data_IF_422518159479
#
_entry.id   IF_422518159479
#
_cell.length_a   1.000
_cell.length_b   1.000
_cell.length_c   1.000
_cell.angle_alpha   90.00
_cell.angle_beta   90.00
_cell.angle_gamma   90.00
#
_symmetry.space_group_name_H-M   'P 1'
#
loop_
_entity.id
_entity.type
_entity.pdbx_description
1 polymer ?
#
# COMPACT_ATOMS: atom_id res chain seq x y z
N UNK A 1 31.16 76.04 70.05
CA UNK A 1 31.39 74.84 68.76
C UNK A 1 30.43 73.94 68.70
N UNK A 2 29.33 73.78 69.44
CA UNK A 2 28.35 72.99 69.44
C UNK A 2 26.87 72.62 68.57
N UNK A 3 26.75 73.68 67.81
CA UNK A 3 26.20 73.87 66.94
C UNK A 3 25.99 73.17 65.61
N UNK A 4 27.44 73.08 64.83
CA UNK A 4 27.89 72.55 63.97
C UNK A 4 27.96 71.04 64.06
N UNK A 5 28.20 70.63 65.21
CA UNK A 5 27.82 68.96 65.59
C UNK A 5 26.47 68.56 65.13
N UNK A 6 25.55 69.37 65.45
CA UNK A 6 24.47 69.03 65.18
C UNK A 6 23.70 68.92 63.69
N UNK A 7 23.87 69.56 63.36
CA UNK A 7 23.53 69.68 61.79
C UNK A 7 24.38 68.33 61.30
N UNK A 8 25.83 68.35 61.63
CA UNK A 8 26.37 66.90 60.33
C UNK A 8 25.67 65.52 61.14
N UNK A 9 25.48 65.47 62.51
CA UNK A 9 24.45 64.09 62.68
C UNK A 9 23.43 64.37 62.05
N UNK A 10 22.55 65.05 61.86
CA UNK A 10 21.22 65.32 61.27
C UNK A 10 21.29 65.19 59.52
N UNK A 11 22.28 65.33 58.79
CA UNK A 11 22.54 64.82 57.60
C UNK A 11 23.17 63.68 56.81
N UNK A 12 23.84 63.02 58.13
CA UNK A 12 24.21 61.48 57.95
C UNK A 12 23.30 60.95 58.12
N UNK A 13 22.26 61.04 59.21
CA UNK A 13 20.91 60.60 59.18
C UNK A 13 20.12 59.98 58.07
N UNK A 14 20.16 61.54 57.41
CA UNK A 14 19.04 61.52 56.32
C UNK A 14 20.25 60.30 54.83
N UNK A 15 21.53 60.94 54.74
CA UNK A 15 22.15 60.08 53.70
C UNK A 15 21.79 58.43 53.98
N UNK A 16 21.85 57.93 55.17
CA UNK A 16 21.78 56.61 55.62
C UNK A 16 20.38 56.24 55.07
N UNK A 17 19.18 56.65 55.63
CA UNK A 17 17.69 56.76 55.05
C UNK A 17 17.35 56.63 53.55
N UNK A 18 18.02 57.26 53.45
CA UNK A 18 18.12 57.67 51.01
C UNK A 18 18.93 56.35 50.70
N UNK A 19 19.76 56.21 51.17
CA UNK A 19 20.97 55.08 50.48
C UNK A 19 20.01 53.45 51.26
N UNK A 20 19.36 53.34 52.51
CA UNK A 20 18.28 52.22 52.64
C UNK A 20 17.43 52.22 51.81
N UNK A 21 16.36 53.38 51.45
CA UNK A 21 15.83 53.45 50.69
C UNK A 21 15.83 53.02 48.63
N UNK A 22 16.42 53.58 48.48
CA UNK A 22 17.65 52.83 47.31
C UNK A 22 17.50 51.36 47.17
N UNK A 23 18.36 51.00 48.38
CA UNK A 23 18.41 49.43 48.20
C UNK A 23 17.49 48.89 48.33
N UNK A 24 16.35 48.95 49.11
CA UNK A 24 14.99 48.48 49.48
C UNK A 24 14.22 48.09 47.83
N UNK A 25 14.42 49.24 47.06
CA UNK A 25 13.54 49.57 45.69
C UNK A 25 14.79 48.65 44.74
N UNK A 26 16.02 48.56 44.99
CA UNK A 26 16.57 47.65 43.93
C UNK A 26 16.70 46.34 44.06
N UNK A 27 16.22 45.83 45.56
CA UNK A 27 16.14 44.58 46.32
C UNK A 27 14.38 44.10 45.25
N UNK A 28 13.52 44.78 45.71
CA UNK A 28 12.02 44.50 45.27
C UNK A 28 12.15 44.67 43.42
N UNK A 29 12.81 45.36 42.78
CA UNK A 29 12.45 45.49 41.78
C UNK A 29 13.15 43.98 40.67
N UNK A 30 14.14 43.47 41.67
CA UNK A 30 14.95 42.04 41.51
C UNK A 30 13.97 41.07 41.93
N UNK A 31 13.31 41.09 42.72
CA UNK A 31 12.37 40.02 43.06
C UNK A 31 11.21 40.59 42.43
N UNK A 32 10.98 41.25 41.76
CA UNK A 32 9.61 41.45 40.84
C UNK A 32 10.24 40.44 39.37
N UNK A 33 11.09 41.09 39.15
CA UNK A 33 11.79 40.24 37.72
C UNK A 33 11.80 39.07 37.80
N UNK A 34 12.64 38.74 38.72
CA UNK A 34 12.87 37.24 39.08
C UNK A 34 12.06 36.14 38.73
N UNK A 35 9.96 36.92 39.72
CA UNK A 35 8.70 35.96 39.54
C UNK A 35 8.43 36.12 37.78
N UNK A 36 8.64 37.31 37.38
CA UNK A 36 8.25 37.38 35.65
C UNK A 36 8.93 36.04 34.94
N UNK A 37 10.13 36.58 35.37
CA UNK A 37 10.99 35.38 34.37
C UNK A 37 10.88 34.26 34.62
N UNK A 38 10.41 33.76 35.60
CA UNK A 38 10.13 32.22 36.07
C UNK A 38 8.86 31.67 35.11
N UNK A 39 8.02 33.11 35.59
CA UNK A 39 6.54 32.82 34.66
C UNK A 39 6.41 32.76 32.96
N UNK A 40 7.19 33.54 32.57
CA UNK A 40 6.96 33.29 31.19
C UNK A 40 7.99 32.19 30.83
N UNK A 41 9.45 31.65 31.20
CA UNK A 41 9.84 30.43 30.60
C UNK A 41 9.11 29.15 31.17
N UNK A 42 8.32 28.87 31.98
CA UNK A 42 7.22 27.80 32.30
C UNK A 42 6.13 27.85 30.94
N UNK A 43 5.55 29.41 30.75
CA UNK A 43 4.80 29.73 29.74
C UNK A 43 5.54 28.98 28.52
N UNK A 44 6.51 29.19 28.09
CA UNK A 44 7.46 28.94 26.97
C UNK A 44 7.72 27.54 26.72
N UNK A 45 8.01 27.25 27.50
CA UNK A 45 8.19 25.64 27.81
C UNK A 45 7.33 24.57 27.57
N UNK A 46 5.81 25.43 28.16
CA UNK A 46 4.57 24.27 28.20
C UNK A 46 4.56 24.77 26.26
N UNK A 47 4.15 25.65 25.98
CA UNK A 47 3.87 25.73 24.22
C UNK A 47 5.24 25.18 23.40
N UNK A 48 6.20 25.47 23.88
CA UNK A 48 7.44 24.41 23.22
C UNK A 48 6.85 22.95 23.46
N UNK A 49 6.70 22.55 24.02
CA UNK A 49 6.08 21.09 24.27
C UNK A 49 5.07 20.74 23.42
N UNK A 50 3.70 21.30 23.56
CA UNK A 50 2.64 21.35 22.93
C UNK A 50 3.00 21.50 21.68
N UNK A 51 3.99 22.35 20.99
CA UNK A 51 3.70 22.38 19.39
C UNK A 51 4.70 21.25 18.94
N UNK A 52 5.79 20.51 19.50
CA UNK A 52 6.51 19.46 19.25
C UNK A 52 5.41 18.47 19.29
N UNK A 53 4.42 18.15 20.27
CA UNK A 53 3.79 17.14 20.08
C UNK A 53 2.53 17.30 19.02
N UNK A 54 2.01 18.64 18.72
CA UNK A 54 1.22 18.26 17.31
C UNK A 54 1.71 18.37 15.55
N UNK A 55 3.26 18.49 16.36
CA UNK A 55 3.90 18.68 14.73
C UNK A 55 3.93 16.76 14.71
N UNK A 56 4.67 16.32 15.87
CA UNK A 56 4.11 14.75 15.91
C UNK A 56 3.05 14.22 15.41
N UNK A 57 2.04 14.34 15.49
CA UNK A 57 1.11 13.91 15.85
C UNK A 57 0.43 14.60 14.00
N UNK A 58 0.65 15.42 13.92
CA UNK A 58 0.77 16.03 12.20
C UNK A 58 1.61 14.74 11.24
N UNK A 59 2.47 14.69 11.42
CA UNK A 59 3.65 13.80 10.71
C UNK A 59 3.00 12.18 10.48
N UNK A 60 2.89 11.96 11.50
CA UNK A 60 2.27 10.44 11.69
C UNK A 60 0.44 10.39 11.18
N UNK A 61 -0.12 11.27 10.85
CA UNK A 61 -1.42 11.48 10.77
C UNK A 61 -1.52 11.53 8.97
N UNK A 62 -0.13 12.27 8.60
CA UNK A 62 -0.01 12.57 7.00
C UNK A 62 0.51 11.41 6.74
N UNK A 63 1.60 10.52 7.06
CA UNK A 63 2.40 9.13 6.96
C UNK A 63 1.00 8.40 6.77
N UNK A 64 0.05 8.28 7.96
CA UNK A 64 -1.07 7.04 7.41
C UNK A 64 -2.07 7.52 6.61
N UNK A 65 -2.07 8.31 6.06
CA UNK A 65 -2.97 9.10 4.80
C UNK A 65 -1.97 8.61 3.75
N UNK A 66 -0.88 9.25 3.74
CA UNK A 66 -0.13 8.32 2.25
C UNK A 66 0.04 6.74 2.47
N UNK A 67 0.21 5.65 3.13
CA UNK A 67 0.09 4.44 3.48
C UNK A 67 -1.65 4.12 3.21
N UNK A 68 -2.75 4.84 3.06
CA UNK A 68 -3.37 4.74 2.80
C UNK A 68 -4.29 4.49 1.38
N UNK A 69 -3.30 5.96 0.87
CA UNK A 69 -3.82 6.73 -0.35
C UNK A 69 -3.17 5.31 -1.59
N UNK A 70 -1.81 5.09 -1.01
CA UNK A 70 -1.01 4.28 -1.70
C UNK A 70 -1.79 2.51 -2.03
N UNK A 71 -2.77 2.34 -1.66
CA UNK A 71 -3.21 1.31 -1.47
C UNK A 71 -2.44 0.28 -1.81
N UNK A 72 -1.64 -0.31 -0.58
CA UNK A 72 -1.00 -1.53 -0.59
C UNK A 72 -1.60 -2.64 -0.07
N UNK A 73 -1.88 -3.53 -1.11
CA UNK A 73 -2.99 -4.89 -0.84
C UNK A 73 -1.59 -5.53 -0.37
N UNK A 74 -1.91 -6.07 0.48
CA UNK A 74 -1.50 -7.69 1.46
C UNK A 74 -2.13 -8.40 1.23
N UNK A 75 -1.34 -9.27 0.06
CA UNK A 75 -2.74 -10.93 -0.58
C UNK A 75 -1.73 -11.85 0.66
N UNK A 76 -2.46 -11.90 1.41
CA UNK A 76 -2.40 -12.94 2.28
C UNK A 76 -2.41 -14.41 1.62
N UNK A 77 -1.72 -15.46 1.36
CA UNK A 77 -1.51 -16.69 1.23
C UNK A 77 -2.16 -17.52 1.98
N UNK A 78 -3.89 -17.45 2.17
CA UNK A 78 -4.45 -18.85 2.57
C UNK A 78 -4.99 -19.93 2.06
N UNK A 79 -4.08 -20.91 2.49
CA UNK A 79 -4.08 -22.52 1.68
C UNK A 79 -5.33 -22.83 1.76
N UNK A 80 -6.44 -22.28 1.04
CA UNK A 80 -7.71 -23.18 1.45
C UNK A 80 -7.72 -24.89 0.43
N UNK A 81 -7.45 -26.02 1.25
CA UNK A 81 -7.24 -27.15 0.34
C UNK A 81 -8.62 -27.97 0.39
N UNK A 82 -9.87 -27.52 1.06
CA UNK A 82 -10.93 -27.97 1.17
C UNK A 82 -12.03 -27.64 -0.13
N UNK A 83 -11.82 -26.30 -0.81
CA UNK A 83 -12.39 -26.50 -1.49
C UNK A 83 -11.62 -26.22 -3.53
N UNK A 84 -10.84 -26.76 -3.76
CA UNK A 84 -10.37 -27.11 -4.85
C UNK A 84 -11.78 -27.41 -5.87
N UNK A 85 -12.51 -26.92 -6.49
CA UNK A 85 -13.36 -27.27 -7.98
C UNK A 85 -12.25 -27.56 -8.36
N UNK A 86 -12.65 -28.61 -9.52
CA UNK A 86 -11.65 -29.16 -10.53
C UNK A 86 -12.12 -27.89 -11.78
N UNK A 87 -10.28 -28.04 -12.21
CA UNK A 87 -10.22 -26.79 -13.16
C UNK A 87 -10.90 -27.25 -14.58
N UNK A 88 -11.52 -25.99 -15.25
CA UNK A 88 -11.84 -26.34 -16.61
C UNK A 88 -10.96 -27.07 -17.57
N UNK A 89 -10.76 -27.99 -17.95
CA UNK A 89 -9.57 -28.50 -18.91
C UNK A 89 -10.57 -28.11 -19.99
N UNK A 90 -9.56 -27.34 -21.11
CA UNK A 90 -10.06 -27.01 -22.70
C UNK A 90 -9.10 -28.08 -23.19
N UNK A 91 -9.62 -29.18 -23.97
CA UNK A 91 -9.02 -30.32 -24.75
C UNK A 91 -8.63 -29.94 -26.20
N UNK A 92 -7.36 -29.22 -26.79
CA UNK A 92 -7.09 -29.58 -28.14
C UNK A 92 -7.08 -30.48 -28.52
N UNK A 93 -7.64 -30.92 -30.12
CA UNK A 93 -7.13 -32.00 -30.51
C UNK A 93 -6.17 -31.47 -31.72
N UNK A 94 -5.04 -32.65 -31.37
CA UNK A 94 -3.76 -32.18 -32.92
C UNK A 94 -4.83 -32.12 -33.75
N UNK A 95 -5.42 -33.55 -34.50
CA UNK A 95 -6.64 -33.44 -35.69
C UNK A 95 -7.87 -32.63 -35.22
N UNK A 96 -8.09 -31.57 -36.03
CA UNK A 96 -9.09 -31.17 -35.87
C UNK A 96 -10.42 -31.52 -36.61
N UNK A 97 -9.87 -32.28 -37.76
CA UNK A 97 -10.30 -32.89 -39.32
C UNK A 97 -9.81 -34.26 -39.73
N UNK A 98 -10.55 -34.71 -40.19
CA UNK A 98 -10.23 -35.83 -40.90
C UNK A 98 -10.08 -35.63 -42.73
N UNK A 99 -8.61 -35.36 -42.68
CA UNK A 99 -7.97 -34.88 -43.81
C UNK A 99 -7.94 -35.81 -44.73
N UNK A 100 -8.02 -36.91 -45.11
CA UNK A 100 -8.64 -37.55 -45.77
C UNK A 100 -10.16 -38.08 -46.57
N UNK A 101 -10.93 -37.19 -45.40
CA UNK A 101 -12.60 -36.87 -45.97
C UNK A 101 -11.94 -35.59 -46.97
N UNK A 102 -11.90 -34.23 -46.30
CA UNK A 102 -11.32 -32.96 -46.67
C UNK A 102 -11.00 -33.31 -48.48
N UNK A 103 -9.91 -34.17 -48.18
CA UNK A 103 -9.12 -34.06 -49.57
C UNK A 103 -10.31 -34.91 -50.26
N UNK A 104 -11.43 -35.19 -50.31
CA UNK A 104 -11.66 -36.32 -51.33
C UNK A 104 -12.84 -35.58 -51.51
N UNK A 105 -13.54 -34.49 -50.62
CA UNK A 105 -14.38 -33.35 -51.25
C UNK A 105 -14.01 -31.86 -52.18
N UNK A 106 -12.13 -31.82 -51.36
CA UNK A 106 -11.74 -30.69 -52.05
C UNK A 106 -10.28 -31.22 -52.33
N UNK A 107 -10.03 -31.78 -53.78
CA UNK A 107 -8.93 -32.54 -53.91
C UNK A 107 -7.24 -31.40 -54.53
N UNK A 108 -8.24 -30.15 -54.42
CA UNK A 108 -7.31 -28.95 -55.38
C UNK A 108 -6.77 -28.04 -54.26
N UNK A 109 -7.26 -28.26 -52.90
CA UNK A 109 -6.78 -27.54 -52.10
C UNK A 109 -6.76 -28.35 -50.62
N UNK A 110 -5.75 -30.17 -50.90
CA UNK A 110 -5.74 -30.46 -49.65
C UNK A 110 -4.56 -30.31 -48.85
N UNK A 111 -3.52 -29.24 -48.85
CA UNK A 111 -2.45 -28.74 -48.23
C UNK A 111 -3.00 -28.45 -46.79
N UNK A 112 -2.46 -28.79 -45.98
CA UNK A 112 -2.44 -28.34 -44.48
C UNK A 112 -2.71 -27.40 -44.19
N UNK A 113 -1.70 -26.18 -44.77
CA UNK A 113 -1.50 -24.73 -44.99
C UNK A 113 -3.06 -24.51 -45.59
N UNK A 114 -3.31 -24.80 -46.67
CA UNK A 114 -4.88 -24.46 -47.44
C UNK A 114 -6.07 -24.35 -46.15
N UNK A 115 -6.26 -25.62 -45.82
CA UNK A 115 -7.04 -26.39 -45.10
C UNK A 115 -7.04 -25.29 -43.87
N UNK A 116 -5.84 -24.37 -42.89
CA UNK A 116 -5.50 -24.13 -41.86
C UNK A 116 -6.03 -22.64 -42.76
N UNK A 117 -5.48 -22.15 -43.39
CA UNK A 117 -6.22 -20.72 -43.72
C UNK A 117 -7.36 -20.59 -44.35
N UNK A 118 -8.42 -21.47 -44.42
CA UNK A 118 -9.65 -21.45 -44.96
C UNK A 118 -10.17 -21.34 -42.89
N UNK A 119 -9.66 -21.61 -42.19
CA UNK A 119 -10.22 -21.74 -41.25
C UNK A 119 -9.98 -19.97 -39.84
N UNK A 120 -9.05 -20.08 -40.14
CA UNK A 120 -8.43 -18.47 -39.67
C UNK A 120 -9.29 -17.20 -40.22
N UNK A 121 -10.54 -17.86 -41.36
CA UNK A 121 -11.98 -16.71 -41.77
C UNK A 121 -13.02 -17.02 -40.75
N UNK A 122 -13.57 -15.98 -39.64
CA UNK A 122 -14.72 -16.16 -39.11
C UNK A 122 -16.02 -16.73 -39.63
N UNK A 123 -16.38 -18.08 -39.58
CA UNK A 123 -17.21 -19.22 -39.69
C UNK A 123 -18.66 -18.92 -40.03
N UNK A 124 -19.35 -17.33 -39.71
CA UNK A 124 -21.04 -17.00 -39.32
C UNK A 124 -21.45 -17.59 -40.96
N UNK A 125 -20.90 -17.54 -42.14
CA UNK A 125 -21.97 -18.44 -42.92
C UNK A 125 -21.79 -19.28 -44.03
N UNK A 126 -20.35 -18.87 -44.55
CA UNK A 126 -19.82 -19.66 -45.60
C UNK A 126 -19.04 -20.96 -46.01
N UNK A 127 -19.26 -21.41 -44.49
CA UNK A 127 -18.52 -22.67 -44.51
C UNK A 127 -18.70 -23.75 -43.08
N UNK A 128 -20.55 -23.48 -43.97
CA UNK A 128 -21.02 -24.88 -42.90
C UNK A 128 -21.07 -26.64 -43.51
N UNK A 129 -20.05 -26.35 -44.14
CA UNK A 129 -19.80 -27.57 -45.10
C UNK A 129 -19.01 -28.46 -44.16
N UNK A 130 -17.85 -27.65 -44.08
CA UNK A 130 -16.89 -28.16 -43.29
C UNK A 130 -16.85 -28.87 -41.98
N UNK A 131 -18.15 -28.21 -41.10
CA UNK A 131 -18.69 -29.04 -39.99
C UNK A 131 -18.63 -29.87 -40.03
N UNK A 132 -19.01 -30.88 -40.87
CA UNK A 132 -19.16 -32.32 -41.31
C UNK A 132 -17.94 -33.05 -41.49
N UNK A 133 -16.90 -32.89 -41.66
CA UNK A 133 -15.51 -33.15 -41.67
C UNK A 133 -14.61 -32.60 -40.59
N UNK A 134 -15.00 -31.93 -39.45
CA UNK A 134 -14.78 -32.06 -38.21
C UNK A 134 -14.77 -33.18 -37.55
N UNK A 135 -13.70 -33.44 -36.70
CA UNK A 135 -14.03 -35.17 -35.71
C UNK A 135 -14.81 -34.98 -35.18
N UNK A 136 -15.98 -35.79 -34.82
CA UNK A 136 -16.55 -35.46 -33.49
C UNK A 136 -16.56 -37.10 -33.12
N UNK A 137 -15.98 -37.50 -33.00
CA UNK A 137 -15.62 -39.08 -31.94
C UNK A 137 -15.86 -38.49 -30.38
N UNK A 138 -17.29 -38.06 -29.89
CA UNK A 138 -17.13 -37.22 -28.65
C UNK A 138 -16.54 -38.26 -27.74
N UNK A 139 -16.73 -39.74 -28.28
CA UNK A 139 -15.75 -40.43 -27.18
C UNK A 139 -14.46 -40.22 -27.14
N UNK A 140 -13.84 -39.42 -28.13
CA UNK A 140 -12.53 -38.84 -28.24
C UNK A 140 -11.98 -37.66 -27.16
N UNK A 141 -13.30 -37.06 -27.16
CA UNK A 141 -12.91 -36.04 -26.52
C UNK A 141 -13.08 -36.15 -24.95
N UNK A 142 -13.82 -37.56 -24.31
CA UNK A 142 -13.66 -37.51 -22.95
C UNK A 142 -12.55 -38.76 -23.04
N UNK A 143 -11.65 -39.76 -23.65
CA UNK A 143 -10.79 -40.20 -23.20
C UNK A 143 -9.74 -39.06 -23.46
N UNK A 144 -9.79 -38.81 -21.82
CA UNK A 144 -8.76 -38.02 -21.16
C UNK A 144 -7.53 -38.83 -20.53
N UNK A 145 -6.44 -38.61 -20.90
CA UNK A 145 -5.64 -39.72 -20.14
C UNK A 145 -4.77 -37.97 -19.40
N UNK A 146 -4.93 -38.15 -17.98
CA UNK A 146 -4.61 -36.96 -17.09
C UNK A 146 -2.77 -37.68 -16.85
N UNK A 147 -1.74 -36.67 -17.55
CA UNK A 147 -0.91 -36.75 -17.63
C UNK A 147 0.17 -35.94 -16.93
N UNK A 148 0.83 -36.36 -15.92
CA UNK A 148 1.66 -35.22 -14.72
C UNK A 148 2.94 -35.54 -15.32
N UNK A 149 3.82 -33.96 -15.05
CA UNK A 149 5.07 -33.88 -15.52
C UNK A 149 5.85 -34.31 -14.85
N UNK A 150 5.07 -34.85 -13.32
CA UNK A 150 6.10 -35.63 -12.11
C UNK A 150 5.97 -37.07 -11.99
N UNK A 151 7.03 -37.99 -11.90
CA UNK A 151 7.66 -39.30 -12.26
C UNK A 151 6.34 -39.87 -10.95
N UNK A 152 6.44 -39.07 -9.56
CA UNK A 152 5.12 -40.18 -8.54
C UNK A 152 3.91 -39.83 -9.06
N UNK A 153 3.30 -38.70 -9.85
CA UNK A 153 1.98 -39.06 -10.43
C UNK A 153 1.92 -39.90 -11.75
N UNK A 154 1.35 -41.27 -11.12
CA UNK A 154 0.96 -41.91 -12.42
C UNK A 154 -0.39 -41.35 -13.44
N UNK A 155 -0.04 -42.00 -14.78
CA UNK A 155 -1.35 -41.68 -15.69
C UNK A 155 -2.22 -42.24 -15.47
N UNK A 156 -3.94 -41.30 -15.05
CA UNK A 156 -5.05 -42.37 -15.32
C UNK A 156 -5.94 -41.63 -16.10
N UNK A 157 -6.94 -42.14 -16.58
CA UNK A 157 -7.75 -42.49 -17.33
C UNK A 157 -9.27 -41.59 -16.77
N UNK A 158 -9.98 -40.79 -16.58
CA UNK A 158 -10.92 -39.96 -16.57
C UNK A 158 -12.12 -40.82 -16.62
N UNK A 159 -12.08 -41.56 -17.06
CA UNK A 159 -13.55 -42.36 -17.77
C UNK A 159 -13.81 -43.88 -16.78
N UNK A 160 -13.07 -44.25 -16.03
CA UNK A 160 -12.83 -45.42 -14.91
C UNK A 160 -13.52 -44.39 -13.49
#
# INVERSE_FOLDING_TARGET
MCCVYKTTQHQMKRNVHEVREQKLKRVAKREKSDRIFKYVSKHIFGWSISAICTLGCGYQALTALQTYLEHPSVVSSTYVKEAAEFPGVTICPENWYNMTQVCKFWPRNCTRKDVMQAYSLPKLVTLSEFRFYGQPLLQSLFRCQMMSRTELCQPFDCVK
#
